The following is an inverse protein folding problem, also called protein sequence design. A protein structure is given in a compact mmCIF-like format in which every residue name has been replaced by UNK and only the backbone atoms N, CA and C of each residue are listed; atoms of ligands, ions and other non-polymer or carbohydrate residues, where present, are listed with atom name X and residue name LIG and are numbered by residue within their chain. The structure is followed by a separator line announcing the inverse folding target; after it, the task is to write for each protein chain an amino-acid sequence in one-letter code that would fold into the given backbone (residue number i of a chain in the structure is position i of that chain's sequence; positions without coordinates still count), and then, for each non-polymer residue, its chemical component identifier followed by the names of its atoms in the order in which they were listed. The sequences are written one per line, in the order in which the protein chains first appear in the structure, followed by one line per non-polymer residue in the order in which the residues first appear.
data_IF_214493633473
#
_entry.id   IF_214493633473
#
_cell.length_a   1.000
_cell.length_b   1.000
_cell.length_c   1.000
_cell.angle_alpha   90.00
_cell.angle_beta   90.00
_cell.angle_gamma   90.00
#
_symmetry.space_group_name_H-M   'P 1'
#
loop_
_entity.id
_entity.type
_entity.pdbx_description
1 polymer ?
#
# COMPACT_ATOMS: atom_id res chain seq x y z
N UNK A 1 -8.64 21.89 -43.49
CA UNK A 1 -9.08 22.52 -42.37
C UNK A 1 -10.70 21.52 -42.20
N UNK A 2 -11.55 21.29 -42.42
CA UNK A 2 -12.59 20.67 -42.20
C UNK A 2 -12.76 19.11 -41.61
N UNK A 3 -11.42 18.71 -42.75
CA UNK A 3 -11.25 16.98 -42.27
C UNK A 3 -10.58 17.02 -40.70
N UNK A 4 -10.03 17.65 -40.14
CA UNK A 4 -9.53 17.92 -38.95
C UNK A 4 -10.30 18.39 -37.72
N UNK A 5 -10.78 19.16 -38.57
CA UNK A 5 -12.09 19.57 -36.57
C UNK A 5 -13.09 18.18 -36.69
N UNK A 6 -13.42 17.64 -37.94
CA UNK A 6 -14.27 16.58 -38.08
C UNK A 6 -13.45 14.89 -37.72
N UNK A 7 -12.20 14.68 -37.30
CA UNK A 7 -11.14 14.12 -36.73
C UNK A 7 -11.29 14.56 -35.14
N UNK A 8 -11.31 15.43 -34.81
CA UNK A 8 -11.15 15.91 -33.69
C UNK A 8 -12.43 15.58 -32.86
N UNK A 9 -13.43 16.31 -33.41
CA UNK A 9 -14.61 15.94 -32.48
C UNK A 9 -15.35 14.51 -32.70
N UNK A 10 -14.41 13.75 -33.65
CA UNK A 10 -14.65 12.52 -33.86
C UNK A 10 -13.87 11.46 -32.40
N UNK A 11 -12.34 12.24 -32.53
CA UNK A 11 -11.40 11.78 -31.32
C UNK A 11 -12.02 12.04 -29.93
N UNK A 12 -12.50 13.10 -29.77
CA UNK A 12 -13.23 14.07 -28.09
C UNK A 12 -14.62 12.80 -28.20
N UNK A 13 -15.19 12.46 -28.87
CA UNK A 13 -16.62 11.94 -29.10
C UNK A 13 -15.99 10.59 -28.59
N UNK A 14 -15.14 9.77 -29.13
CA UNK A 14 -14.48 8.53 -28.72
C UNK A 14 -13.94 8.59 -26.99
N UNK A 15 -13.36 9.52 -26.93
CA UNK A 15 -12.28 9.48 -25.70
C UNK A 15 -13.23 9.89 -24.56
N UNK A 16 -14.20 10.63 -24.68
CA UNK A 16 -15.84 10.50 -23.66
C UNK A 16 -16.68 9.37 -23.67
N UNK A 17 -16.86 8.68 -24.78
CA UNK A 17 -17.41 7.82 -24.91
C UNK A 17 -16.87 6.53 -24.03
N UNK A 18 -15.59 6.11 -24.79
CA UNK A 18 -14.47 5.14 -23.47
C UNK A 18 -14.43 5.83 -22.13
N UNK A 19 -14.46 7.05 -21.94
CA UNK A 19 -14.24 7.29 -20.22
C UNK A 19 -15.91 6.77 -19.84
N UNK A 20 -16.79 7.36 -20.63
CA UNK A 20 -18.56 6.89 -19.85
C UNK A 20 -18.27 5.40 -19.92
N UNK A 21 -18.00 4.43 -20.40
CA UNK A 21 -17.63 3.16 -20.78
C UNK A 21 -16.79 2.63 -19.38
N UNK A 22 -15.76 3.66 -19.38
CA UNK A 22 -14.63 2.92 -18.26
C UNK A 22 -15.05 3.35 -16.89
N UNK A 23 -16.17 4.75 -16.60
CA UNK A 23 -17.01 5.30 -15.52
C UNK A 23 -17.94 3.91 -15.06
N UNK A 24 -18.82 3.64 -16.76
CA UNK A 24 -19.99 2.80 -16.34
C UNK A 24 -19.19 1.45 -16.16
N UNK A 25 -18.40 0.98 -16.32
CA UNK A 25 -17.63 -0.64 -16.02
C UNK A 25 -17.34 -0.57 -14.51
N UNK A 26 -16.55 0.65 -14.21
CA UNK A 26 -16.58 0.71 -12.73
C UNK A 26 -17.88 0.95 -11.78
N UNK A 27 -18.71 1.41 -12.05
CA UNK A 27 -20.03 1.88 -11.38
C UNK A 27 -20.98 0.46 -11.36
N UNK A 28 -20.60 -0.64 -12.73
CA UNK A 28 -21.54 -1.45 -12.82
C UNK A 28 -20.59 -2.73 -12.07
N UNK A 29 -19.63 -2.78 -11.26
CA UNK A 29 -18.56 -3.70 -10.21
C UNK A 29 -19.26 -3.05 -8.93
N UNK A 30 -20.42 -3.32 -8.37
CA UNK A 30 -20.70 -2.87 -7.35
C UNK A 30 -20.20 -4.40 -6.80
N UNK A 31 -20.03 -4.84 -5.90
CA UNK A 31 -18.59 -5.69 -5.02
C UNK A 31 -19.29 -7.59 -5.17
N UNK A 32 -20.24 -7.68 -5.76
CA UNK A 32 -21.06 -8.71 -5.65
C UNK A 32 -20.12 -10.43 -6.53
N UNK A 33 -19.54 -9.38 -7.48
CA UNK A 33 -18.57 -10.66 -8.45
C UNK A 33 -17.09 -10.45 -8.09
N UNK A 34 -16.87 -10.03 -7.01
CA UNK A 34 -15.31 -9.96 -6.41
C UNK A 34 -15.81 -11.10 -5.24
N UNK A 35 -16.54 -11.47 -4.95
CA UNK A 35 -17.19 -12.72 -3.50
C UNK A 35 -16.86 -13.44 -4.22
N UNK A 36 -17.39 -13.75 -5.14
CA UNK A 36 -17.44 -14.90 -6.18
C UNK A 36 -15.86 -15.49 -6.68
N UNK A 37 -15.25 -14.56 -6.95
CA UNK A 37 -13.68 -14.92 -7.53
C UNK A 37 -12.97 -15.14 -6.36
N UNK A 38 -13.62 -15.54 -5.11
CA UNK A 38 -12.72 -15.46 -3.61
C UNK A 38 -11.36 -16.63 -3.91
N UNK A 39 -10.55 -15.88 -3.39
CA UNK A 39 -9.15 -16.98 -3.73
C UNK A 39 -8.62 -16.79 -4.67
N UNK A 40 -9.09 -17.04 -5.87
CA UNK A 40 -8.05 -17.01 -7.52
C UNK A 40 -7.73 -15.37 -7.92
N UNK A 41 -8.83 -14.34 -7.24
CA UNK A 41 -8.88 -12.77 -7.84
C UNK A 41 -7.46 -12.35 -7.28
N UNK A 42 -6.96 -12.36 -6.06
CA UNK A 42 -6.02 -11.95 -5.54
C UNK A 42 -4.38 -12.39 -6.51
N UNK A 43 -4.67 -13.38 -7.02
CA UNK A 43 -3.45 -13.79 -7.89
C UNK A 43 -3.18 -13.06 -8.99
N UNK A 44 -4.15 -12.17 -9.36
CA UNK A 44 -3.73 -11.20 -10.31
C UNK A 44 -3.72 -9.80 -9.76
N UNK A 45 -3.62 -9.54 -8.66
CA UNK A 45 -3.66 -8.23 -7.92
C UNK A 45 -2.64 -7.29 -8.63
N UNK A 46 -2.23 -6.48 -8.66
CA UNK A 46 -0.78 -5.12 -9.01
C UNK A 46 -0.15 -5.94 -7.58
N UNK A 47 0.83 -5.73 -8.04
CA UNK A 47 2.30 -5.70 -7.30
C UNK A 47 2.85 -4.73 -7.30
N UNK A 48 3.23 -4.03 -5.95
CA UNK A 48 4.17 -2.52 -5.53
C UNK A 48 5.44 -2.96 -4.99
N UNK A 49 6.62 -2.39 -5.56
CA UNK A 49 7.45 -2.66 -4.70
C UNK A 49 7.96 -2.06 -3.67
N UNK A 50 7.07 -1.38 -2.90
CA UNK A 50 7.31 -0.88 -1.70
C UNK A 50 8.11 -1.76 -0.58
N UNK A 51 8.80 -2.80 -0.69
CA UNK A 51 9.61 -3.68 0.38
C UNK A 51 10.34 -3.97 -0.05
N UNK A 52 11.80 -4.45 0.52
CA UNK A 52 12.83 -4.74 0.40
C UNK A 52 13.10 -6.21 -0.48
N UNK A 53 13.80 -6.86 -1.57
CA UNK A 53 13.66 -7.32 -2.70
C UNK A 53 13.76 -9.08 -2.12
N UNK A 54 14.56 -9.29 -0.78
CA UNK A 54 14.14 -10.37 0.43
C UNK A 54 13.32 -10.64 1.16
N UNK A 55 12.07 -9.66 0.78
CA UNK A 55 11.20 -9.88 2.12
C UNK A 55 10.28 -10.51 0.70
N UNK A 56 8.75 -11.03 1.85
CA UNK A 56 7.39 -11.14 1.07
C UNK A 56 7.08 -10.10 0.31
N UNK A 57 6.69 -10.35 -1.04
CA UNK A 57 5.88 -9.25 -2.20
C UNK A 57 4.84 -9.07 -1.43
N UNK A 58 4.39 -7.48 -2.29
CA UNK A 58 3.10 -7.26 -1.56
C UNK A 58 1.93 -6.98 -2.76
N UNK A 59 0.80 -7.60 -2.54
CA UNK A 59 -0.12 -7.66 -3.36
C UNK A 59 -1.58 -6.32 -3.45
N UNK A 60 -1.92 -5.60 -4.18
CA UNK A 60 -2.40 -4.71 -3.87
C UNK A 60 -4.00 -5.26 -4.08
N UNK A 61 -4.96 -5.54 -2.87
CA UNK A 61 -6.12 -5.80 -2.90
C UNK A 61 -7.21 -4.90 -3.57
N UNK A 62 -6.98 -3.66 -3.18
CA UNK A 62 -7.67 -2.47 -3.32
C UNK A 62 -7.39 -1.27 -2.72
N UNK A 63 -7.42 -0.35 -3.75
CA UNK A 63 -7.31 1.15 -3.07
C UNK A 63 -8.19 1.80 -2.09
N UNK A 64 -7.93 2.54 -1.19
CA UNK A 64 -8.82 3.37 -0.26
C UNK A 64 -8.93 4.69 -0.69
N UNK A 65 -9.89 5.19 -1.63
CA UNK A 65 -9.78 6.54 -2.10
C UNK A 65 -10.38 7.70 -1.46
N UNK A 66 -11.12 7.54 -0.37
CA UNK A 66 -12.03 8.07 0.78
C UNK A 66 -10.37 8.61 1.71
N UNK A 67 -10.11 7.76 1.88
CA UNK A 67 -8.87 8.15 2.69
C UNK A 67 -7.65 8.45 2.58
N UNK A 68 -7.32 8.79 1.21
CA UNK A 68 -6.05 9.62 0.67
C UNK A 68 -6.35 11.26 1.04
N UNK A 69 -4.82 11.37 1.29
CA UNK A 69 -4.47 12.86 1.71
C UNK A 69 -3.89 13.45 0.57
N UNK A 70 -4.56 14.89 -0.61
CA UNK A 70 -3.03 15.50 -0.81
C UNK A 70 -2.67 15.91 0.37
N UNK A 71 -1.30 16.26 0.05
CA UNK A 71 -0.21 16.90 1.09
C UNK A 71 -0.05 18.40 -0.31
N UNK A 72 -0.09 19.61 1.11
CA UNK A 72 0.26 20.92 0.57
C UNK A 72 1.49 21.06 0.08
N UNK A 73 1.63 21.46 -1.52
CA UNK A 73 3.09 21.36 -1.66
C UNK A 73 2.82 22.84 -2.80
N UNK A 74 3.89 23.70 -3.13
CA UNK A 74 4.34 24.56 -4.14
C UNK A 74 4.35 23.81 -5.72
N UNK A 75 3.78 22.95 -6.37
CA UNK A 75 3.64 23.12 -7.34
C UNK A 75 3.90 21.60 -8.30
N UNK A 76 3.97 20.50 -7.18
CA UNK A 76 3.63 19.26 -7.79
C UNK A 76 2.61 18.47 -6.93
N UNK A 77 2.32 18.78 -5.65
CA UNK A 77 0.84 18.40 -5.10
C UNK A 77 0.92 17.11 -4.99
N UNK A 78 1.97 16.19 -3.79
CA UNK A 78 2.20 14.82 -3.48
C UNK A 78 1.03 14.18 -3.04
N UNK A 79 0.70 13.16 -2.93
CA UNK A 79 -0.73 12.76 -1.87
C UNK A 79 -0.27 11.39 -1.42
N UNK A 80 -0.67 11.31 -0.31
CA UNK A 80 -1.14 9.84 0.70
C UNK A 80 -1.92 9.07 0.20
N UNK A 81 -1.74 7.79 -0.76
CA UNK A 81 -2.63 6.93 -1.08
C UNK A 81 -2.40 5.70 -0.22
N UNK A 82 -3.95 5.39 0.36
CA UNK A 82 -3.68 4.23 1.63
C UNK A 82 -4.61 2.52 0.24
N UNK A 83 -3.69 1.41 0.89
CA UNK A 83 -4.14 0.92 0.23
C UNK A 83 -4.38 -0.88 1.01
N UNK A 84 -5.21 -1.83 0.95
CA UNK A 84 -5.32 -2.53 1.49
C UNK A 84 -4.10 -3.89 0.44
N UNK A 85 -3.43 -4.44 1.21
CA UNK A 85 -2.88 -5.62 0.77
C UNK A 85 -2.72 -6.95 1.32
N UNK A 86 -2.08 -7.73 0.73
CA UNK A 86 -1.54 -9.19 1.17
C UNK A 86 -0.37 -9.24 0.78
N UNK A 87 0.47 -10.04 1.92
CA UNK A 87 1.75 -10.27 1.63
C UNK A 87 1.77 -11.76 0.89
N UNK A 88 2.47 -12.25 -0.13
CA UNK A 88 2.52 -13.00 -1.13
C UNK A 88 3.39 -14.10 -0.04
N UNK A 89 3.88 -15.87 -0.52
CA UNK A 89 4.50 -16.32 -0.06
C UNK A 89 6.07 -16.40 -1.48
N UNK A 90 6.04 -15.45 -2.27
CA UNK A 90 7.19 -15.36 -3.12
C UNK A 90 7.74 -13.68 -2.92
N UNK A 91 8.76 -14.26 -3.32
CA UNK A 91 9.73 -13.05 -2.39
C UNK A 91 9.79 -11.39 -3.35
N UNK A 92 9.91 -10.53 -2.78
CA UNK A 92 10.05 -9.17 -4.11
C UNK A 92 10.94 -8.96 -5.36
N UNK A 93 12.03 -9.81 -4.80
CA UNK A 93 13.18 -10.01 -5.97
C UNK A 93 12.68 -11.14 -6.86
N UNK A 94 11.54 -12.60 -6.92
CA UNK A 94 11.41 -13.52 -7.64
C UNK A 94 11.00 -12.54 -8.88
N UNK A 95 11.86 -13.28 -9.93
CA UNK A 95 11.45 -13.80 -11.63
C UNK A 95 10.32 -13.21 -12.04
N UNK A 96 9.95 -14.50 -10.76
CA UNK A 96 8.36 -14.91 -11.38
C UNK A 96 7.21 -14.37 -10.52
N UNK A 97 7.78 -12.88 -9.50
CA UNK A 97 6.78 -12.31 -8.93
C UNK A 97 5.44 -11.70 -9.79
N UNK A 98 5.21 -11.74 -11.00
CA UNK A 98 3.96 -11.89 -11.78
C UNK A 98 3.53 -13.01 -12.10
N UNK A 99 3.85 -14.06 -12.31
CA UNK A 99 3.62 -15.33 -12.71
C UNK A 99 3.22 -16.33 -11.60
N UNK A 100 3.13 -16.14 -10.57
CA UNK A 100 2.61 -16.60 -9.16
C UNK A 100 1.28 -17.50 -9.16
N UNK A 101 0.55 -17.41 -10.50
CA UNK A 101 -0.70 -18.15 -10.77
C UNK A 101 -0.01 -19.16 -11.77
N UNK A 102 0.64 -19.10 -12.42
CA UNK A 102 0.64 -20.25 -13.14
C UNK A 102 2.03 -21.34 -12.21
N UNK A 103 2.56 -20.95 -11.14
CA UNK A 103 2.78 -21.76 -10.05
C UNK A 103 1.61 -22.37 -9.14
N UNK A 104 1.04 -21.80 -8.65
CA UNK A 104 -0.33 -21.62 -7.63
C UNK A 104 -1.31 -22.86 -7.95
N UNK A 105 -1.41 -23.08 -9.18
CA UNK A 105 -2.41 -24.46 -9.12
C UNK A 105 -1.96 -25.70 -9.13
N UNK A 106 -0.68 -25.89 -8.82
CA UNK A 106 -0.12 -26.91 -8.17
C UNK A 106 0.51 -26.60 -7.03
N UNK A 107 0.58 -26.00 -5.99
CA UNK A 107 1.24 -26.16 -4.56
C UNK A 107 -0.20 -25.37 -3.55
N UNK A 108 -0.24 -26.81 -2.78
CA UNK A 108 -1.00 -26.16 -1.60
C UNK A 108 -0.22 -25.39 -0.58
N UNK A 109 -0.59 -24.07 -0.38
CA UNK A 109 0.28 -22.96 0.42
C UNK A 109 -0.19 -23.18 2.40
N UNK A 110 0.49 -23.84 3.00
CA UNK A 110 -0.20 -22.99 4.30
C UNK A 110 0.01 -21.47 4.52
N UNK A 111 -0.39 -21.77 5.90
CA UNK A 111 -0.96 -20.04 6.22
C UNK A 111 0.38 -20.02 7.06
N UNK A 112 1.21 -18.63 6.59
CA UNK A 112 2.01 -18.41 7.77
C UNK A 112 1.57 -17.93 8.88
N UNK A 113 2.02 -19.07 10.03
CA UNK A 113 1.39 -18.67 11.54
C UNK A 113 2.65 -17.23 11.77
N UNK A 114 2.12 -16.38 12.26
CA UNK A 114 2.60 -15.62 12.56
C UNK A 114 2.90 -15.78 14.54
N UNK A 115 3.78 -15.69 15.03
CA UNK A 115 4.28 -16.16 16.35
C UNK A 115 3.09 -15.21 16.82
N UNK A 116 2.32 -15.14 18.17
CA UNK A 116 1.59 -14.41 18.95
C UNK A 116 2.19 -13.11 19.63
N UNK A 117 2.23 -12.01 19.28
CA UNK A 117 2.58 -10.81 19.96
C UNK A 117 3.12 -11.07 21.31
N UNK A 118 3.94 -10.58 22.03
CA UNK A 118 4.20 -11.03 23.57
C UNK A 118 3.44 -10.53 24.24
N UNK A 119 3.10 -11.36 25.60
CA UNK A 119 2.15 -10.74 26.59
C UNK A 119 2.83 -9.34 27.35
N UNK A 120 1.64 -8.22 27.30
CA UNK A 120 2.31 -7.08 27.89
C UNK A 120 2.10 -7.30 29.53
N UNK A 121 3.23 -7.35 30.09
CA UNK A 121 3.10 -7.22 31.45
C UNK A 121 3.42 -5.81 32.33
N UNK A 122 2.94 -5.17 33.31
CA UNK A 122 3.21 -4.31 34.05
C UNK A 122 2.17 -2.96 33.89
N UNK A 123 1.37 -2.61 34.51
CA UNK A 123 0.24 -1.30 34.87
C UNK A 123 0.74 -0.32 34.87
N UNK A 124 2.19 -0.14 35.29
CA UNK A 124 2.68 1.78 35.21
C UNK A 124 3.40 2.38 33.78
N UNK A 125 3.76 0.78 32.84
CA UNK A 125 3.88 1.35 31.31
C UNK A 125 2.34 2.26 30.57
N UNK A 126 1.38 1.15 30.92
CA UNK A 126 0.11 1.28 30.53
C UNK A 126 -0.59 2.82 30.57
N UNK A 127 -0.41 3.15 31.58
CA UNK A 127 -0.86 4.42 32.04
C UNK A 127 -0.67 5.53 31.32
N UNK A 128 1.70 6.02 31.56
CA UNK A 128 2.14 6.44 30.35
C UNK A 128 1.50 6.33 28.65
N UNK A 129 1.73 5.31 28.66
CA UNK A 129 0.73 5.31 26.99
C UNK A 129 -0.26 5.31 26.39
N UNK A 130 -1.18 4.88 27.66
CA UNK A 130 -2.25 5.82 27.27
C UNK A 130 -2.54 7.45 27.13
N UNK A 131 -1.76 7.67 27.90
CA UNK A 131 -1.63 9.15 28.26
C UNK A 131 -1.08 9.63 26.80
N UNK A 132 -0.52 8.89 25.96
CA UNK A 132 0.95 9.40 25.00
C UNK A 132 -0.28 8.59 23.61
N UNK A 133 -1.28 7.65 24.25
CA UNK A 133 -2.15 7.74 22.76
C UNK A 133 -3.24 8.51 22.44
N UNK A 134 -3.78 9.09 23.97
CA UNK A 134 -4.93 10.32 24.03
C UNK A 134 -4.35 11.85 23.28
N UNK A 135 -2.89 11.62 23.76
CA UNK A 135 -1.88 12.91 23.23
C UNK A 135 -2.19 12.78 21.70
N UNK A 136 -1.71 11.87 21.16
CA UNK A 136 -1.38 12.07 19.72
C UNK A 136 -3.12 12.00 19.14
N UNK A 137 -4.03 10.97 19.65
CA UNK A 137 -5.33 11.21 19.11
C UNK A 137 -5.87 12.72 18.67
N UNK A 138 -5.48 13.72 20.00
CA UNK A 138 -6.21 14.93 20.10
C UNK A 138 -5.40 15.71 18.59
N UNK A 139 -3.89 15.48 18.81
CA UNK A 139 -3.24 16.11 17.81
C UNK A 139 -3.26 15.74 16.28
N UNK A 140 -3.18 14.54 15.89
CA UNK A 140 -3.09 13.98 14.60
C UNK A 140 -4.47 13.46 14.48
N UNK A 141 -5.09 13.36 15.31
CA UNK A 141 -7.01 12.53 15.18
C UNK A 141 -6.77 11.05 14.99
N UNK A 142 -7.12 10.20 14.24
CA UNK A 142 -6.98 8.93 14.54
C UNK A 142 -5.50 8.38 14.38
N UNK A 143 -5.48 6.87 15.46
CA UNK A 143 -4.42 5.79 15.46
C UNK A 143 -4.48 5.22 13.87
N UNK A 144 -3.17 4.61 13.85
CA UNK A 144 -2.81 3.77 12.45
C UNK A 144 -3.63 2.65 12.93
N UNK A 145 -4.03 2.16 13.98
CA UNK A 145 -4.25 1.04 15.04
C UNK A 145 -6.19 0.63 14.20
N UNK A 146 -6.32 1.89 14.97
CA UNK A 146 -7.79 2.00 14.93
C UNK A 146 -8.48 2.73 13.51
N UNK A 147 -7.44 3.18 12.56
CA UNK A 147 -7.66 3.20 11.19
C UNK A 147 -7.91 1.67 10.60
N UNK A 148 -6.82 1.31 10.74
CA UNK A 148 -6.49 0.18 10.22
C UNK A 148 -7.76 -0.95 10.43
N UNK A 149 -8.13 -1.15 11.60
CA UNK A 149 -9.38 -1.93 12.33
C UNK A 149 -10.26 -1.49 11.54
N UNK A 150 -10.59 -0.01 11.34
CA UNK A 150 -12.21 0.36 10.53
C UNK A 150 -12.09 0.00 9.35
N UNK A 151 -10.75 0.18 8.60
CA UNK A 151 -10.69 -0.13 7.15
C UNK A 151 -11.09 -1.78 6.72
N UNK A 152 -10.16 -2.32 7.81
CA UNK A 152 -10.07 -3.88 7.64
C UNK A 152 -11.80 -4.37 7.86
N UNK A 153 -12.31 -3.93 8.60
CA UNK A 153 -14.04 -4.19 9.12
C UNK A 153 -14.95 -4.04 7.91
N UNK A 154 -14.41 -2.97 6.78
CA UNK A 154 -15.41 -2.62 5.72
C UNK A 154 -14.96 -3.61 4.50
N UNK A 155 -14.42 -4.32 4.55
CA UNK A 155 -13.59 -4.95 3.54
C UNK A 155 -14.06 -6.11 3.26
N UNK A 156 -14.14 -5.95 1.69
CA UNK A 156 -15.00 -7.19 0.62
C UNK A 156 -13.90 -8.80 1.25
N UNK A 157 -12.68 -8.24 1.34
CA UNK A 157 -11.47 -9.71 1.18
C UNK A 157 -11.96 -9.87 2.86
N UNK A 158 -12.85 -9.73 3.61
CA UNK A 158 -12.61 -10.33 4.57
C UNK A 158 -12.50 -11.93 5.09
N UNK A 159 -12.39 -12.92 4.12
CA UNK A 159 -11.73 -14.12 3.92
C UNK A 159 -10.21 -14.54 3.35
N UNK A 160 -9.46 -13.56 3.43
CA UNK A 160 -8.06 -12.87 3.14
C UNK A 160 -7.32 -13.14 4.26
N UNK A 161 -6.70 -14.18 4.85
CA UNK A 161 -5.76 -13.88 6.10
C UNK A 161 -4.42 -13.15 5.99
N UNK A 162 -3.93 -12.59 6.94
CA UNK A 162 -2.89 -11.67 6.60
C UNK A 162 -2.46 -10.62 6.07
N UNK A 163 -3.75 -9.90 5.71
CA UNK A 163 -4.13 -8.86 4.81
C UNK A 163 -4.07 -7.63 6.02
N UNK A 164 -3.27 -6.07 5.43
CA UNK A 164 -3.21 -4.95 6.50
C UNK A 164 -3.51 -3.56 5.63
N UNK A 165 -3.19 -2.52 5.87
CA UNK A 165 -3.66 -1.54 5.57
C UNK A 165 -1.90 -0.69 5.13
N UNK A 166 -1.74 -0.52 4.15
CA UNK A 166 -0.27 0.16 3.91
C UNK A 166 -0.67 1.42 3.48
N UNK A 167 0.37 2.64 3.79
CA UNK A 167 0.17 4.13 3.31
C UNK A 167 1.57 4.46 2.82
N UNK A 168 1.62 5.45 1.30
CA UNK A 168 2.70 5.42 0.67
C UNK A 168 1.91 7.08 0.31
N UNK A 169 3.36 7.79 0.02
CA UNK A 169 3.37 9.03 -0.81
C UNK A 169 3.52 8.39 -1.77
N UNK A 170 2.60 9.61 -3.49
CA UNK A 170 2.91 9.46 -4.78
C UNK A 170 3.12 10.91 -4.56
N UNK A 171 4.40 10.69 -5.44
CA UNK A 171 5.14 12.05 -5.64
C UNK A 171 5.48 12.16 -7.22
N UNK A 172 4.54 12.54 -7.89
CA UNK A 172 4.45 12.95 -9.43
C UNK A 172 4.96 13.50 -10.10
N UNK A 173 5.79 13.31 -11.19
CA UNK A 173 6.80 14.15 -11.61
C UNK A 173 7.94 14.61 -11.00
N UNK A 174 8.59 13.96 -10.08
CA UNK A 174 9.41 14.15 -8.74
C UNK A 174 10.94 13.43 -9.03
N UNK A 175 11.87 14.13 -9.32
CA UNK A 175 13.21 13.32 -8.92
C UNK A 175 13.47 12.84 -8.05
N UNK A 176 13.34 11.34 -7.39
CA UNK A 176 13.13 11.15 -6.01
C UNK A 176 15.38 10.42 -6.15
N UNK A 177 16.06 10.80 -6.96
CA UNK A 177 16.91 10.32 -7.19
C UNK A 177 17.99 10.61 -5.72
N UNK A 178 17.40 11.80 -5.60
CA UNK A 178 18.33 12.25 -4.01
C UNK A 178 18.05 11.82 -3.15
N UNK A 179 16.73 11.68 -2.74
CA UNK A 179 16.36 11.43 -1.45
C UNK A 179 16.54 9.94 -1.35
N UNK A 180 16.66 9.21 -2.64
CA UNK A 180 17.15 8.24 -2.85
C UNK A 180 18.60 7.31 -2.01
N UNK A 181 19.24 8.30 -2.61
CA UNK A 181 20.86 8.76 -1.74
C UNK A 181 20.85 8.72 -0.45
N UNK A 182 20.62 9.80 -0.02
CA UNK A 182 19.74 10.04 1.10
C UNK A 182 19.42 9.17 2.23
N UNK A 183 18.39 8.22 1.98
CA UNK A 183 17.45 6.93 2.37
C UNK A 183 18.84 5.82 2.41
N UNK A 184 20.34 5.54 1.60
CA UNK A 184 21.39 4.88 1.53
C UNK A 184 22.19 5.23 2.70
N UNK A 185 22.45 6.60 2.12
CA UNK A 185 23.44 7.37 3.60
C UNK A 185 22.85 7.01 5.01
N UNK A 186 21.63 6.82 5.13
CA UNK A 186 21.09 6.90 6.21
C UNK A 186 20.88 5.55 6.67
N UNK A 187 21.21 4.35 5.86
CA UNK A 187 21.51 3.14 6.49
C UNK A 187 22.53 2.74 7.14
N UNK A 188 23.54 2.99 6.34
CA UNK A 188 24.73 3.06 6.49
C UNK A 188 25.24 3.46 7.83
N UNK A 189 24.69 4.79 8.68
CA UNK A 189 24.95 5.67 9.76
C UNK A 189 24.04 4.61 10.61
N UNK A 190 22.79 3.85 10.24
CA UNK A 190 22.07 3.30 11.41
C UNK A 190 22.75 2.00 11.75
N UNK A 191 23.39 1.49 10.25
CA UNK A 191 24.53 -0.22 10.95
C UNK A 191 25.80 0.54 11.88
N UNK A 192 26.41 1.61 11.44
CA UNK A 192 27.39 1.97 12.18
C UNK A 192 27.15 2.49 13.19
N UNK A 193 26.08 3.03 13.52
CA UNK A 193 25.53 3.15 15.18
C UNK A 193 25.29 2.18 15.65
N UNK A 194 25.01 1.58 15.13
CA UNK A 194 24.49 0.13 15.96
C UNK A 194 25.78 -0.62 15.86
N UNK A 195 26.84 -1.03 15.22
CA UNK A 195 27.84 -1.37 15.93
C UNK A 195 28.49 -0.63 16.66
N UNK A 196 28.63 0.80 16.91
CA UNK A 196 29.31 1.67 17.53
C UNK A 196 28.48 1.39 19.39
N UNK A 197 26.86 0.98 19.25
CA UNK A 197 26.36 1.10 20.66
C UNK A 197 25.57 2.37 20.77
N UNK A 198 25.91 3.64 19.34
CA UNK A 198 25.83 5.09 19.75
C UNK A 198 23.86 5.48 20.16
N UNK A 199 23.80 5.96 21.14
CA UNK A 199 21.99 5.90 21.32
C UNK A 199 21.64 7.27 20.31
N UNK A 200 21.32 6.96 19.02
CA UNK A 200 20.51 7.59 17.99
C UNK A 200 19.56 6.51 17.63
N UNK A 201 18.61 6.92 17.09
CA UNK A 201 17.19 6.62 16.70
C UNK A 201 16.89 7.12 15.36
N UNK A 202 17.25 5.56 14.21
CA UNK A 202 17.64 6.52 12.96
C UNK A 202 16.03 5.29 12.31
N UNK A 203 15.35 6.10 11.52
CA UNK A 203 14.27 5.92 10.68
C UNK A 203 13.87 5.85 9.30
N UNK A 204 15.03 5.07 8.75
CA UNK A 204 15.01 4.69 7.19
C UNK A 204 13.72 4.67 6.41
N UNK A 205 13.36 5.15 5.48
CA UNK A 205 11.63 4.54 4.56
C UNK A 205 12.43 3.96 3.52
N UNK A 206 11.50 3.26 2.34
CA UNK A 206 11.57 3.05 1.50
C UNK A 206 11.07 3.89 0.56
N UNK A 207 12.06 4.18 -0.41
CA UNK A 207 11.92 5.21 -1.59
C UNK A 207 11.90 4.36 -2.97
N UNK A 208 11.30 4.54 -3.97
CA UNK A 208 11.01 3.99 -5.44
C UNK A 208 11.22 5.03 -6.16
N UNK A 209 11.97 4.74 -7.37
CA UNK A 209 11.77 6.20 -8.21
C UNK A 209 11.55 5.26 -9.38
#
# INVERSE_FOLDING_TARGET
AKRKEILREQLESVDSLILDQMVKELDNKTPTGVVEAGSSAYLRAPHIPLIRSGKPALRVLRTLPDECVVLSTKGRVPYMLFVEAVHCNIVNCDVNIFCERLISDQLIFPSRVIPPSPAKTSSNIDKAEKTRRALIRTVFGELREDKEKRLLGTSPFAGIPNRSIYAFIVKANDDLRQEQLAIQLINAFDFVFKMEKVNALLTPFTIIC
#
